data_IF_152932548363
#
_entry.id   IF_152932548363
#
_cell.length_a   1.000
_cell.length_b   1.000
_cell.length_c   1.000
_cell.angle_alpha   90.00
_cell.angle_beta   90.00
_cell.angle_gamma   90.00
#
_symmetry.space_group_name_H-M   'P 1'
#
loop_
_entity.id
_entity.type
_entity.pdbx_description
1 polymer ?
#
# COMPACT_ATOMS: atom_id res chain seq x y z
N UNK A 1 -13.86 7.11 -5.98
CA UNK A 1 -14.21 6.94 -5.00
C UNK A 1 -13.58 5.39 -4.06
N UNK A 2 -13.62 5.68 -3.31
CA UNK A 2 -12.91 4.02 -2.01
C UNK A 2 -11.71 4.32 -1.51
N UNK A 3 -11.31 5.19 -2.10
CA UNK A 3 -9.66 5.29 -1.32
C UNK A 3 -9.41 4.76 0.26
N UNK A 4 -10.23 5.27 1.32
CA UNK A 4 -10.69 5.24 2.83
C UNK A 4 -10.80 3.38 2.41
N UNK A 5 -10.72 2.75 3.53
CA UNK A 5 -11.29 1.74 3.79
C UNK A 5 -12.27 1.32 4.08
N UNK A 6 -12.82 2.35 4.97
CA UNK A 6 -14.25 2.89 5.24
C UNK A 6 -15.30 2.91 4.18
N UNK A 7 -14.31 3.83 3.07
CA UNK A 7 -15.48 4.02 1.61
C UNK A 7 -15.53 2.92 1.34
N UNK A 8 -13.99 2.19 0.85
CA UNK A 8 -14.14 0.75 0.08
C UNK A 8 -14.95 0.03 0.19
N UNK A 9 -15.72 -0.23 2.49
CA UNK A 9 -16.57 -1.19 2.77
C UNK A 9 -18.07 -0.79 2.63
N UNK A 10 -18.35 0.61 2.51
CA UNK A 10 -19.67 1.34 2.12
C UNK A 10 -20.02 0.66 0.54
N UNK A 11 -18.65 1.41 -0.27
CA UNK A 11 -19.07 0.29 -1.54
C UNK A 11 -19.27 -1.00 -2.18
N UNK A 12 -18.64 -1.59 -1.08
CA UNK A 12 -18.52 -3.22 -1.83
C UNK A 12 -19.79 -3.50 -1.90
N UNK A 13 -20.32 -3.33 -0.42
CA UNK A 13 -22.11 -3.62 0.00
C UNK A 13 -22.94 -3.54 -1.04
N UNK A 14 -22.55 -2.42 -2.13
CA UNK A 14 -23.46 -1.62 -2.85
C UNK A 14 -23.66 -2.66 -4.12
N UNK A 15 -21.67 -2.81 -4.45
CA UNK A 15 -21.34 -3.34 -5.35
C UNK A 15 -22.00 -4.94 -5.11
N UNK A 16 -21.97 -5.71 -4.42
CA UNK A 16 -22.70 -6.86 -4.25
C UNK A 16 -23.73 -6.94 -4.37
N UNK A 17 -24.99 -6.08 -3.88
CA UNK A 17 -26.11 -6.45 -4.69
C UNK A 17 -26.62 -6.13 -5.54
N UNK A 18 -25.83 -5.15 -6.33
CA UNK A 18 -26.05 -5.00 -7.49
C UNK A 18 -25.71 -5.66 -8.84
N UNK A 19 -24.46 -6.80 -8.12
CA UNK A 19 -23.95 -7.70 -9.33
C UNK A 19 -23.32 -7.03 -10.02
N UNK A 20 -22.44 -5.97 -9.29
CA UNK A 20 -21.41 -5.35 -10.55
C UNK A 20 -20.03 -5.57 -9.90
N UNK A 21 -18.88 -5.82 -10.54
CA UNK A 21 -18.10 -6.00 -10.17
C UNK A 21 -17.22 -5.09 -9.58
N UNK A 22 -16.09 -5.24 -8.79
CA UNK A 22 -15.68 -4.09 -7.83
C UNK A 22 -14.13 -4.40 -8.09
N UNK A 23 -13.61 -3.43 -8.71
CA UNK A 23 -11.52 -3.53 -8.72
C UNK A 23 -11.58 -2.34 -7.72
N UNK A 24 -10.57 -2.76 -6.69
CA UNK A 24 -9.85 -2.09 -5.71
C UNK A 24 -8.57 -2.03 -5.79
N UNK A 25 -8.40 -0.58 -6.23
CA UNK A 25 -6.97 -0.75 -6.65
C UNK A 25 -5.93 0.33 -5.54
N UNK A 26 -6.24 0.44 -4.52
CA UNK A 26 -5.52 1.38 -3.66
C UNK A 26 -5.15 0.24 -2.36
N UNK A 27 -3.66 0.13 -1.94
CA UNK A 27 -3.13 -0.38 -0.93
C UNK A 27 -3.87 -0.23 0.23
N UNK A 28 -4.66 -1.02 1.04
CA UNK A 28 -4.58 -0.97 2.75
C UNK A 28 -4.76 -2.55 3.39
N UNK A 29 -5.32 -3.04 4.58
CA UNK A 29 -5.25 -3.28 5.93
C UNK A 29 -5.56 -4.96 5.24
N UNK A 30 -5.70 -5.67 4.60
CA UNK A 30 -5.91 -7.03 4.37
C UNK A 30 -7.33 -7.46 4.59
N UNK A 31 -7.60 -8.53 4.38
CA UNK A 31 -8.36 -9.15 5.18
C UNK A 31 -9.63 -9.54 4.37
N UNK A 32 -9.92 -8.66 3.56
CA UNK A 32 -11.23 -9.00 2.82
C UNK A 32 -11.56 -10.19 1.98
N UNK A 33 -13.11 -10.97 1.88
CA UNK A 33 -12.98 -12.01 0.95
C UNK A 33 -14.60 -12.02 0.88
N UNK A 34 -14.24 -11.50 -0.37
CA UNK A 34 -15.68 -11.16 -1.02
C UNK A 34 -15.46 -11.64 -2.91
N UNK A 35 -16.29 -12.15 -3.42
CA UNK A 35 -16.15 -13.00 -4.98
C UNK A 35 -16.35 -11.43 -5.77
N UNK A 36 -17.32 -10.66 -5.43
CA UNK A 36 -17.70 -9.80 -6.22
C UNK A 36 -16.49 -8.30 -5.93
N UNK A 37 -15.58 -8.84 -5.03
CA UNK A 37 -14.06 -7.85 -5.32
C UNK A 37 -13.09 -7.86 -5.57
N UNK A 38 -12.09 -7.43 -6.73
CA UNK A 38 -11.03 -7.78 -7.06
C UNK A 38 -9.82 -6.78 -6.89
N UNK A 39 -8.54 -7.26 -5.52
CA UNK A 39 -8.12 -6.43 -5.26
C UNK A 39 -6.74 -6.21 -5.82
N UNK A 40 -6.16 -5.08 -6.45
CA UNK A 40 -5.24 -4.91 -7.08
C UNK A 40 -3.89 -4.04 -5.99
N UNK A 41 -4.53 -3.91 -4.93
CA UNK A 41 -3.78 -2.72 -4.16
C UNK A 41 -2.98 -4.01 -2.91
N UNK A 42 -1.30 -3.36 -2.73
CA UNK A 42 -1.11 -4.16 -2.06
C UNK A 42 -1.55 -4.19 -0.45
N UNK A 43 -1.23 -5.70 -0.14
CA UNK A 43 -1.44 -5.90 1.85
C UNK A 43 -1.06 -5.73 2.04
N UNK A 44 -0.82 -6.07 4.12
CA UNK A 44 0.09 -6.02 4.78
C UNK A 44 1.28 -7.01 4.76
N UNK A 45 1.05 -8.40 4.32
CA UNK A 45 2.34 -9.43 4.20
C UNK A 45 3.08 -8.87 2.76
N UNK A 46 2.23 -7.99 1.84
CA UNK A 46 3.08 -7.96 0.54
C UNK A 46 3.59 -6.55 0.99
N UNK A 47 3.56 -5.80 1.87
CA UNK A 47 4.13 -4.08 1.85
C UNK A 47 4.78 -4.27 3.47
N UNK A 48 3.92 -4.71 4.47
CA UNK A 48 4.56 -4.15 5.98
C UNK A 48 5.66 -5.53 5.76
N UNK A 49 5.46 -6.62 5.63
CA UNK A 49 6.25 -7.59 6.26
C UNK A 49 7.80 -7.40 5.12
N UNK A 50 7.62 -6.86 4.07
CA UNK A 50 8.97 -5.93 3.39
C UNK A 50 9.32 -4.98 4.22
N UNK A 51 8.78 -4.12 4.29
CA UNK A 51 9.67 -2.83 4.91
C UNK A 51 9.96 -2.78 6.52
N UNK A 52 9.47 -3.62 7.12
CA UNK A 52 9.65 -3.43 8.59
C UNK A 52 10.91 -4.38 9.25
N UNK A 53 11.42 -5.49 8.39
CA UNK A 53 12.49 -5.83 8.54
C UNK A 53 13.77 -4.99 8.08
N UNK A 54 13.57 -4.25 6.57
CA UNK A 54 14.38 -3.56 6.11
C UNK A 54 14.33 -1.98 6.67
N UNK A 55 14.01 -1.35 7.37
CA UNK A 55 14.09 -0.06 8.33
C UNK A 55 14.51 -0.53 9.36
N UNK A 56 14.51 -1.67 10.16
CA UNK A 56 14.74 -1.94 11.57
C UNK A 56 16.31 -2.59 11.05
N UNK A 57 16.47 -3.16 10.34
CA UNK A 57 18.23 -3.83 9.70
C UNK A 57 18.95 -2.25 9.36
N UNK A 58 18.31 -1.03 8.89
CA UNK A 58 18.96 0.42 8.79
C UNK A 58 19.43 1.25 10.12
N UNK A 59 18.03 0.62 10.85
CA UNK A 59 18.04 1.64 12.04
C UNK A 59 17.80 1.53 13.40
N UNK A 60 17.53 0.23 13.62
CA UNK A 60 17.53 -0.53 14.89
C UNK A 60 16.21 -1.14 15.14
N UNK A 61 15.85 -1.84 16.29
CA UNK A 61 15.00 -2.49 16.82
C UNK A 61 14.25 -2.04 17.85
N UNK A 62 14.35 -0.84 18.35
CA UNK A 62 13.07 -0.02 18.97
C UNK A 62 12.43 0.71 18.21
N UNK A 63 10.88 0.47 18.10
CA UNK A 63 10.33 0.59 17.01
C UNK A 63 9.21 1.48 17.90
N UNK A 64 8.75 3.30 16.92
CA UNK A 64 7.47 3.79 17.16
C UNK A 64 6.65 3.58 16.47
N UNK A 65 5.23 3.55 17.08
CA UNK A 65 4.29 3.64 15.56
C UNK A 65 3.57 5.13 15.86
N UNK A 66 3.07 5.86 14.57
CA UNK A 66 2.04 6.63 14.37
C UNK A 66 1.23 6.48 13.40
N UNK A 67 0.16 5.87 13.92
CA UNK A 67 -1.06 5.46 13.47
C UNK A 67 -2.25 6.71 12.78
N UNK A 68 -2.81 6.46 12.20
CA UNK A 68 -4.23 7.08 12.10
C UNK A 68 -5.53 6.32 12.20
N UNK A 69 -6.31 7.27 12.90
CA UNK A 69 -6.91 6.45 14.04
C UNK A 69 -8.48 6.31 13.13
N UNK A 70 -8.24 5.33 12.05
CA UNK A 70 -9.19 4.46 11.25
C UNK A 70 -8.79 3.10 11.14
N UNK A 71 -9.88 2.31 10.52
CA UNK A 71 -9.30 0.56 10.58
C UNK A 71 -8.14 0.83 9.62
N UNK A 72 -7.64 1.15 8.68
CA UNK A 72 -6.46 1.31 7.75
C UNK A 72 -4.90 1.31 9.23
N UNK A 73 -5.63 2.61 9.76
CA UNK A 73 -3.80 2.52 10.64
C UNK A 73 -4.30 2.10 11.61
N UNK A 74 -5.55 1.58 12.55
CA UNK A 74 -5.23 0.44 13.53
C UNK A 74 -4.79 -0.68 12.81
N UNK A 75 -5.22 -1.32 11.80
CA UNK A 75 -5.31 -2.21 11.64
C UNK A 75 -3.70 -2.94 11.52
N UNK A 76 -3.11 -1.75 10.70
CA UNK A 76 -1.48 -1.66 9.76
C UNK A 76 -0.60 -1.41 10.90
N UNK A 77 -1.07 -1.24 12.36
CA UNK A 77 -0.29 -1.17 13.24
C UNK A 77 -0.33 -2.29 13.95
N UNK A 78 -0.90 -2.81 14.06
CA UNK A 78 -1.20 -4.25 14.36
C UNK A 78 0.26 -5.25 13.80
N UNK A 79 -0.14 -4.96 12.33
CA UNK A 79 0.82 -5.70 11.65
C UNK A 79 2.16 -5.46 11.88
N UNK A 80 2.36 -4.30 11.64
CA UNK A 80 3.61 -3.48 12.02
C UNK A 80 4.21 -4.06 13.51
N UNK A 81 3.86 -4.40 14.79
CA UNK A 81 3.67 -4.91 15.91
C UNK A 81 4.11 -6.12 15.87
N UNK A 82 3.16 -6.81 14.81
CA UNK A 82 3.69 -8.34 14.39
C UNK A 82 4.88 -8.47 13.94
N UNK A 83 5.54 -7.52 12.96
CA UNK A 83 6.85 -7.93 12.23
C UNK A 83 7.90 -7.03 12.73
N UNK A 84 7.50 -6.15 13.70
CA UNK A 84 8.46 -6.19 14.54
C UNK A 84 9.18 -6.47 15.78
N UNK A 85 8.28 -7.92 16.15
CA UNK A 85 8.37 -9.05 16.76
C UNK A 85 9.20 -10.28 16.09
N UNK A 86 8.72 -10.19 14.94
CA UNK A 86 8.80 -11.60 14.25
C UNK A 86 10.41 -11.55 13.93
N UNK A 87 11.12 -10.16 13.77
CA UNK A 87 12.42 -9.70 13.50
C UNK A 87 13.25 -9.36 14.84
N UNK A 88 12.96 -9.66 16.19
CA UNK A 88 13.37 -9.68 17.21
C UNK A 88 13.40 -7.98 17.57
N UNK A 89 12.50 -7.22 17.14
CA UNK A 89 11.87 -5.77 17.87
C UNK A 89 11.46 -5.57 18.88
N UNK A 90 11.40 -4.75 18.80
CA UNK A 90 10.22 -4.06 20.56
C UNK A 90 9.34 -3.21 19.38
N UNK A 91 8.14 -3.01 20.16
CA UNK A 91 7.60 -1.80 20.20
C UNK A 91 7.32 -0.89 21.19
N UNK A 92 8.04 0.11 21.09
CA UNK A 92 8.54 1.33 22.45
C UNK A 92 7.38 1.92 22.87
N UNK A 93 6.11 2.19 21.48
CA UNK A 93 5.21 3.20 21.72
C UNK A 93 3.91 3.18 19.98
N UNK A 94 2.94 3.29 20.65
CA UNK A 94 1.98 3.54 19.68
C UNK A 94 1.13 4.60 20.10
N UNK A 95 0.72 5.63 19.08
CA UNK A 95 -0.08 6.64 19.35
C UNK A 95 -1.04 6.04 17.77
N UNK A 96 -2.35 7.42 17.95
CA UNK A 96 -3.35 6.96 17.07
C UNK A 96 -3.89 8.58 16.93
N UNK A 97 -4.09 8.93 16.02
CA UNK A 97 -4.45 10.39 15.35
C UNK A 97 -5.81 10.28 14.63
N UNK A 98 -6.55 11.09 14.51
CA UNK A 98 -7.46 11.43 14.27
C UNK A 98 -7.07 12.08 12.38
N UNK A 99 -7.25 12.18 11.50
CA UNK A 99 -7.19 12.15 10.12
C UNK A 99 -7.15 13.91 9.93
N UNK A 100 -7.63 14.87 10.80
CA UNK A 100 -7.45 16.01 10.58
C UNK A 100 -6.63 16.82 11.36
N UNK A 101 -5.68 15.78 12.22
CA UNK A 101 -4.93 16.80 13.14
C UNK A 101 -3.53 16.98 12.16
N UNK A 102 -3.11 18.09 13.07
CA UNK A 102 -2.08 19.17 11.79
C UNK A 102 -0.82 19.52 12.96
N UNK A 103 -0.76 19.62 14.24
CA UNK A 103 -0.12 19.86 15.41
C UNK A 103 0.70 18.28 15.55
N UNK A 104 2.01 18.07 15.30
CA UNK A 104 2.54 16.91 16.52
C UNK A 104 3.70 17.16 17.22
N UNK A 105 3.90 18.47 17.39
CA UNK A 105 4.99 19.37 18.27
C UNK A 105 4.91 18.24 19.62
N UNK A 106 3.79 17.57 20.77
CA UNK A 106 3.80 17.81 21.68
C UNK A 106 4.09 15.78 21.69
N UNK A 107 3.86 14.78 20.02
CA UNK A 107 4.18 13.72 20.08
C UNK A 107 5.81 13.65 19.73
N UNK A 108 6.00 14.66 19.02
CA UNK A 108 7.28 14.76 18.80
C UNK A 108 8.10 14.79 19.99
N UNK A 109 7.91 16.03 20.68
CA UNK A 109 8.85 16.03 22.42
C UNK A 109 8.74 14.92 22.96
N UNK A 110 7.64 14.12 22.94
CA UNK A 110 7.33 12.39 23.38
C UNK A 110 8.20 11.46 22.84
N UNK A 111 8.23 11.01 21.24
CA UNK A 111 9.54 10.44 20.92
C UNK A 111 10.64 10.59 21.32
N UNK A 112 10.99 11.92 21.19
CA UNK A 112 12.18 12.58 21.52
C UNK A 112 12.68 12.06 23.09
N UNK A 113 11.80 11.81 23.89
CA UNK A 113 12.25 11.24 25.20
C UNK A 113 12.11 9.65 25.73
N UNK A 114 11.16 8.95 24.43
CA UNK A 114 11.37 7.49 23.92
C UNK A 114 12.80 7.10 23.62
N UNK A 115 13.11 7.91 23.05
CA UNK A 115 14.12 7.32 22.19
C UNK A 115 14.37 6.54 21.33
N UNK A 116 13.32 6.22 20.36
CA UNK A 116 13.64 5.06 19.34
C UNK A 116 14.51 5.08 18.78
N UNK A 117 14.59 3.74 17.75
CA UNK A 117 15.53 3.61 16.76
C UNK A 117 15.03 3.78 15.65
N UNK A 118 13.63 4.04 15.45
CA UNK A 118 12.73 4.11 13.81
C UNK A 118 11.38 4.58 14.54
N UNK A 119 10.75 5.44 13.27
CA UNK A 119 9.66 5.54 13.78
C UNK A 119 8.81 5.04 12.58
N UNK A 120 7.87 4.42 12.38
CA UNK A 120 7.37 3.43 11.37
C UNK A 120 5.45 3.83 11.25
N UNK A 121 5.39 5.28 10.18
CA UNK A 121 4.28 5.94 10.03
C UNK A 121 3.11 5.49 9.09
N UNK A 122 2.07 5.07 9.16
CA UNK A 122 1.09 4.35 8.74
C UNK A 122 0.06 5.57 8.80
N UNK A 123 0.43 7.20 8.65
CA UNK A 123 -0.55 8.00 8.63
C UNK A 123 -1.11 8.25 7.01
N UNK A 124 -1.98 8.93 6.80
CA UNK A 124 -2.71 9.53 5.37
C UNK A 124 -3.18 11.20 5.57
N UNK A 125 -2.87 11.30 3.94
CA UNK A 125 -3.64 12.53 3.88
C UNK A 125 -2.45 14.04 4.48
N UNK A 126 -3.41 14.75 4.45
CA UNK A 126 -2.81 16.03 5.30
C UNK A 126 -1.77 15.79 6.22
N UNK A 127 -2.25 14.85 7.55
CA UNK A 127 -1.83 14.73 8.61
C UNK A 127 -0.10 13.89 8.21
N UNK A 128 0.00 13.36 7.23
CA UNK A 128 1.42 12.87 7.16
C UNK A 128 2.60 13.99 6.65
N UNK A 129 1.93 14.98 6.20
CA UNK A 129 2.52 16.16 5.09
C UNK A 129 3.07 16.83 6.78
N UNK A 130 2.11 17.21 7.21
CA UNK A 130 1.98 18.06 8.50
C UNK A 130 3.14 17.05 9.57
N UNK A 131 2.80 16.28 9.71
CA UNK A 131 4.29 15.36 10.91
C UNK A 131 5.47 15.15 10.15
N UNK A 132 5.53 14.95 8.60
CA UNK A 132 7.19 15.11 8.16
C UNK A 132 7.73 16.11 8.19
N UNK A 133 6.74 17.30 8.06
CA UNK A 133 7.89 18.85 8.05
C UNK A 133 8.11 19.46 9.36
N UNK A 134 7.06 18.18 10.32
CA UNK A 134 7.44 19.17 12.10
C UNK A 134 8.85 17.98 12.12
N UNK A 135 8.46 16.92 11.97
CA UNK A 135 9.83 16.05 12.16
C UNK A 135 11.45 16.61 11.54
N UNK A 136 11.06 16.82 10.60
CA UNK A 136 12.36 17.63 9.53
C UNK A 136 12.73 18.80 10.68
N UNK A 137 12.00 19.97 10.59
CA UNK A 137 12.10 21.04 11.48
C UNK A 137 12.69 21.15 13.09
N UNK A 138 12.18 19.83 13.70
CA UNK A 138 12.61 19.49 14.78
C UNK A 138 14.21 19.02 14.99
N UNK A 139 14.51 18.52 13.69
CA UNK A 139 16.03 18.08 13.47
C UNK A 139 15.85 16.33 13.72
N UNK A 140 14.99 15.85 13.59
CA UNK A 140 14.26 14.36 13.98
C UNK A 140 15.18 14.02 12.85
N UNK A 141 14.46 13.81 11.41
CA UNK A 141 15.33 13.15 10.32
C UNK A 141 16.79 12.95 10.67
N UNK A 142 17.65 13.43 11.11
CA UNK A 142 18.87 13.25 10.95
C UNK A 142 19.47 12.29 12.23
N UNK A 143 18.25 12.36 13.37
CA UNK A 143 18.81 11.67 14.81
C UNK A 143 17.98 9.95 14.40
N UNK A 144 16.56 9.51 14.27
CA UNK A 144 15.72 9.39 14.06
C UNK A 144 15.26 8.83 12.74
N UNK A 145 15.67 7.43 12.15
CA UNK A 145 15.02 7.26 10.47
C UNK A 145 13.37 6.95 10.64
N UNK A 146 13.05 7.23 9.43
CA UNK A 146 11.50 7.23 9.36
C UNK A 146 11.16 5.90 7.95
N UNK A 147 10.44 5.28 8.33
CA UNK A 147 9.60 4.33 7.44
C UNK A 147 8.19 4.90 7.40
N UNK A 148 7.43 5.01 6.12
CA UNK A 148 5.99 4.78 5.69
C UNK A 148 5.42 4.11 4.85
N UNK A 149 4.12 3.63 4.95
CA UNK A 149 3.58 2.84 4.32
C UNK A 149 2.87 3.56 3.25
N UNK A 150 2.40 4.80 3.34
CA UNK A 150 1.98 5.57 2.62
C UNK A 150 2.57 6.91 1.81
N UNK A 151 3.65 7.06 2.43
CA UNK A 151 4.74 8.23 1.95
C UNK A 151 4.86 8.27 0.46
N UNK A 152 4.58 8.72 -0.87
CA UNK A 152 4.84 8.94 -2.24
C UNK A 152 3.54 7.80 -3.19
N UNK A 153 2.79 7.38 -2.15
CA UNK A 153 1.26 6.61 -3.23
C UNK A 153 0.54 7.56 -3.43
N UNK A 154 0.75 8.72 -3.51
CA UNK A 154 -0.27 9.88 -3.98
C UNK A 154 0.84 11.59 -3.98
N UNK A 155 2.55 11.18 -4.56
CA UNK A 155 3.25 12.09 -4.29
C UNK A 155 3.41 12.69 -4.30
N UNK A 156 3.17 12.53 -2.58
CA UNK A 156 3.60 13.40 -1.34
C UNK A 156 5.29 14.05 -0.96
N UNK A 157 6.31 12.77 -1.68
CA UNK A 157 7.55 12.84 -1.68
C UNK A 157 7.96 14.52 -2.47
N UNK A 158 6.70 14.69 -3.98
CA UNK A 158 6.80 15.99 -4.46
C UNK A 158 6.45 17.17 -4.09
N UNK A 159 5.79 16.70 -2.85
CA UNK A 159 5.40 18.42 -2.01
C UNK A 159 6.01 18.61 -0.79
N UNK A 160 7.19 17.70 -0.32
CA UNK A 160 8.10 17.95 0.38
C UNK A 160 9.12 18.36 -0.30
N UNK A 161 10.22 19.25 0.14
CA UNK A 161 11.12 19.45 -0.75
C UNK A 161 12.99 18.10 0.07
N UNK A 162 13.70 18.01 -1.06
CA UNK A 162 14.21 17.15 -0.47
C UNK A 162 14.80 17.29 1.16
N UNK A 163 15.36 17.83 1.86
CA UNK A 163 15.56 18.12 3.48
C UNK A 163 13.99 17.47 3.86
N UNK A 164 12.77 17.47 3.80
CA UNK A 164 12.13 16.84 4.72
C UNK A 164 12.07 15.69 4.34
N UNK A 165 12.17 15.06 2.66
CA UNK A 165 11.74 13.76 2.33
C UNK A 165 12.65 13.03 2.34
N UNK A 166 13.73 13.28 1.83
CA UNK A 166 15.34 12.19 1.88
C UNK A 166 15.49 11.05 3.10
N UNK A 167 15.82 10.15 2.56
CA UNK A 167 15.87 8.76 3.70
C UNK A 167 14.61 8.34 4.30
N UNK A 168 13.52 8.79 3.91
CA UNK A 168 12.18 8.21 4.32
C UNK A 168 12.07 6.87 3.45
N UNK A 169 12.11 5.67 4.41
CA UNK A 169 12.08 4.56 3.89
C UNK A 169 10.56 3.95 3.51
N UNK A 170 10.00 3.48 2.29
CA UNK A 170 8.74 2.47 1.53
C UNK A 170 8.69 1.94 1.53
N UNK A 171 7.80 1.05 1.17
CA UNK A 171 7.65 -0.07 -0.01
C UNK A 171 6.38 -0.44 -0.35
N UNK A 172 6.20 -0.35 -1.88
CA UNK A 172 4.65 -1.00 -2.41
C UNK A 172 5.21 -0.87 -3.87
N UNK A 173 3.79 -1.21 -4.68
CA UNK A 173 4.13 -1.88 -5.95
C UNK A 173 4.82 -1.15 -7.01
N UNK A 174 4.63 0.20 -7.17
CA UNK A 174 5.22 1.33 -8.60
C UNK A 174 6.22 2.40 -7.91
N UNK A 175 7.53 2.61 -8.50
CA UNK A 175 8.02 3.88 -8.20
C UNK A 175 8.17 4.11 -10.14
N UNK A 176 8.21 5.65 -9.96
CA UNK A 176 8.58 5.95 -11.42
C UNK A 176 9.92 5.46 -12.09
N UNK A 177 10.38 5.35 -10.73
CA UNK A 177 12.58 5.22 -10.58
C UNK A 177 12.19 3.80 -11.54
N UNK A 178 11.33 2.86 -11.57
CA UNK A 178 12.03 1.26 -12.39
C UNK A 178 12.30 1.56 -13.27
N UNK A 179 13.43 1.11 -13.74
CA UNK A 179 14.24 1.26 -15.02
C UNK A 179 13.55 -0.45 -16.15
N UNK A 180 12.39 -0.24 -16.29
CA UNK A 180 12.00 -1.23 -16.91
C UNK A 180 11.43 -0.79 -18.02
N UNK A 181 11.31 -1.81 -19.35
CA UNK A 181 11.12 -1.42 -20.54
C UNK A 181 9.38 -1.35 -20.49
N UNK A 182 8.36 -1.94 -19.68
CA UNK A 182 7.04 -1.78 -19.41
C UNK A 182 6.83 -0.27 -19.20
N UNK A 183 7.78 0.04 -18.05
CA UNK A 183 7.40 1.54 -17.19
C UNK A 183 7.90 2.84 -18.28
N UNK A 184 8.96 2.38 -18.72
CA UNK A 184 9.47 3.81 -19.74
C UNK A 184 8.27 3.89 -20.77
N UNK A 185 7.78 2.71 -21.28
CA UNK A 185 7.17 2.67 -22.44
C UNK A 185 5.57 3.50 -21.82
N UNK A 186 5.11 3.36 -20.63
CA UNK A 186 4.40 3.87 -20.07
C UNK A 186 4.28 5.11 -19.90
N UNK A 187 5.41 5.79 -18.84
CA UNK A 187 5.67 7.39 -18.91
C UNK A 187 5.40 7.59 -19.86
N UNK A 188 6.14 6.71 -21.55
CA UNK A 188 6.13 7.69 -22.69
C UNK A 188 4.43 7.79 -23.27
N UNK A 189 3.77 7.23 -23.18
CA UNK A 189 2.39 7.14 -23.28
C UNK A 189 1.62 8.05 -21.99
N UNK A 190 1.82 8.08 -21.08
CA UNK A 190 1.26 9.20 -20.53
C UNK A 190 1.72 10.42 -20.37
N UNK A 191 3.01 10.84 -21.21
CA UNK A 191 3.63 11.69 -21.62
C UNK A 191 2.53 12.34 -22.43
N UNK A 192 2.61 11.84 -23.47
CA UNK A 192 1.74 11.78 -25.06
C UNK A 192 0.43 12.10 -24.78
N UNK A 193 -0.15 11.22 -23.73
CA UNK A 193 -1.53 11.68 -23.52
C UNK A 193 -2.21 12.95 -22.90
N UNK A 194 -1.12 13.37 -21.27
CA UNK A 194 -1.41 14.07 -20.57
C UNK A 194 -0.20 15.31 -20.75
N UNK A 195 1.18 15.31 -20.93
CA UNK A 195 1.60 16.34 -20.87
C UNK A 195 2.97 16.07 -19.98
N UNK A 196 2.38 15.82 -18.62
CA UNK A 196 2.71 15.73 -17.35
C UNK A 196 3.38 14.53 -16.94
N UNK A 197 4.55 13.74 -16.96
CA UNK A 197 4.52 12.75 -16.42
C UNK A 197 4.48 12.64 -14.49
N UNK A 198 4.53 14.25 -14.48
CA UNK A 198 4.54 14.00 -13.04
C UNK A 198 4.11 13.87 -12.47
N UNK A 199 2.49 13.92 -12.61
CA UNK A 199 1.63 13.19 -12.10
C UNK A 199 1.21 11.45 -11.69
N UNK A 200 2.50 10.85 -11.98
CA UNK A 200 2.46 9.77 -12.30
C UNK A 200 2.87 8.83 -11.38
N UNK A 201 1.79 8.20 -10.30
CA UNK A 201 2.17 7.95 -8.58
C UNK A 201 1.41 5.96 -8.61
N UNK A 202 1.93 5.76 -7.19
CA UNK A 202 1.04 4.28 -7.21
C UNK A 202 -0.04 4.01 -7.33
N UNK A 203 -0.76 5.18 -6.80
CA UNK A 203 -2.34 4.47 -6.75
C UNK A 203 -2.91 4.78 -8.81
N UNK A 204 -2.13 6.02 -9.20
CA UNK A 204 -2.53 6.20 -10.54
C UNK A 204 -2.33 4.39 -11.26
N UNK A 205 -0.56 4.24 -11.08
CA UNK A 205 -0.27 3.16 -11.55
C UNK A 205 -1.10 1.78 -11.19
N UNK A 206 -1.41 1.80 -10.15
CA UNK A 206 -2.64 0.73 -9.39
C UNK A 206 -4.26 0.26 -10.38
N UNK A 207 -4.44 1.56 -10.70
CA UNK A 207 -5.48 1.80 -11.00
C UNK A 207 -5.66 1.70 -12.89
N UNK A 208 -4.86 1.89 -13.54
CA UNK A 208 -4.14 1.64 -14.60
C UNK A 208 -4.25 -0.26 -14.85
N UNK A 209 -3.29 -0.81 -14.13
CA UNK A 209 -3.58 -1.88 -13.91
C UNK A 209 -4.91 -3.24 -13.55
N UNK A 210 -5.41 -2.26 -12.44
CA UNK A 210 -6.76 -2.64 -12.40
C UNK A 210 -7.54 -2.63 -13.63
N UNK A 211 -7.96 -1.94 -14.24
CA UNK A 211 -8.26 -1.65 -15.24
C UNK A 211 -8.42 -2.56 -16.49
N UNK A 212 -6.26 -2.46 -16.60
CA UNK A 212 -6.39 -3.29 -17.69
C UNK A 212 -6.42 -5.23 -17.32
N UNK A 213 -6.25 -5.21 -16.47
CA UNK A 213 -6.78 -6.35 -15.48
C UNK A 213 -8.21 -6.88 -16.12
N UNK A 214 -9.68 -6.32 -16.07
CA UNK A 214 -10.79 -6.38 -16.08
C UNK A 214 -10.54 -6.14 -17.61
N UNK A 215 -9.92 -5.49 -18.48
CA UNK A 215 -9.93 -5.24 -19.68
C UNK A 215 -9.44 -6.67 -19.80
N UNK A 216 -8.28 -7.15 -20.00
CA UNK A 216 -7.75 -8.45 -20.25
C UNK A 216 -8.88 -9.84 -19.96
N UNK A 217 -9.23 -9.73 -18.96
CA UNK A 217 -10.46 -10.99 -18.64
C UNK A 217 -11.95 -10.79 -19.47
N UNK A 218 -12.38 -9.49 -19.25
CA UNK A 218 -13.11 -9.16 -20.79
C UNK A 218 -13.55 -10.10 -22.40
N UNK A 219 -11.90 -9.34 -22.49
CA UNK A 219 -11.19 -10.13 -24.05
C UNK A 219 -11.11 -11.07 -23.80
N UNK A 220 -10.92 -12.21 -23.26
CA UNK A 220 -10.65 -13.43 -22.78
C UNK A 220 -11.89 -14.33 -22.92
N UNK A 221 -12.31 -13.88 -22.13
CA UNK A 221 -14.07 -13.99 -21.92
C UNK A 221 -15.03 -14.39 -22.96
N UNK A 222 -14.51 -13.05 -24.09
CA UNK A 222 -15.52 -12.69 -25.36
C UNK A 222 -16.69 -11.96 -24.97
N UNK A 223 -17.22 -11.42 -23.78
CA UNK A 223 -18.06 -10.98 -23.14
C UNK A 223 -17.77 -10.18 -21.89
N UNK A 224 -18.87 -9.73 -21.54
CA UNK A 224 -18.97 -8.49 -20.79
C UNK A 224 -19.79 -9.09 -19.58
N UNK A 225 -20.41 -10.32 -19.80
CA UNK A 225 -21.37 -11.09 -18.81
C UNK A 225 -20.59 -11.28 -17.47
N UNK A 226 -20.85 -10.93 -16.72
CA UNK A 226 -19.83 -10.91 -15.08
C UNK A 226 -19.68 -12.10 -14.48
N UNK A 227 -20.10 -13.56 -14.95
CA UNK A 227 -19.79 -14.48 -14.27
C UNK A 227 -19.00 -15.37 -15.00
N UNK A 228 -19.00 -14.66 -16.68
CA UNK A 228 -18.11 -15.24 -17.38
C UNK A 228 -16.86 -14.49 -17.47
N UNK A 229 -16.61 -13.04 -16.89
CA UNK A 229 -15.26 -12.13 -16.44
C UNK A 229 -14.82 -13.07 -15.23
N UNK A 230 -15.80 -13.14 -14.28
CA UNK A 230 -15.07 -13.34 -12.88
C UNK A 230 -14.61 -14.93 -13.03
N UNK A 231 -15.29 -15.74 -14.13
CA UNK A 231 -14.48 -17.18 -14.56
C UNK A 231 -12.97 -17.16 -15.02
N UNK A 232 -12.71 -16.38 -15.61
CA UNK A 232 -11.78 -15.84 -16.33
C UNK A 232 -10.63 -15.36 -15.31
N UNK A 233 -10.89 -14.36 -14.80
CA UNK A 233 -10.24 -13.55 -13.38
C UNK A 233 -9.80 -15.05 -12.69
N UNK A 234 -10.96 -15.59 -11.89
CA UNK A 234 -10.82 -17.20 -11.22
C UNK A 234 -9.60 -18.15 -12.25
N UNK A 235 -9.36 -17.81 -13.52
CA UNK A 235 -8.41 -18.84 -13.55
C UNK A 235 -7.12 -18.39 -13.73
N UNK A 236 -6.82 -17.75 -12.69
CA UNK A 236 -5.61 -17.00 -12.39
C UNK A 236 -4.87 -16.15 -13.74
N UNK A 237 -5.61 -15.36 -13.74
CA UNK A 237 -5.15 -14.37 -15.48
C UNK A 237 -4.03 -13.49 -14.84
N UNK A 238 -3.60 -13.24 -15.67
CA UNK A 238 -1.90 -12.49 -15.04
C UNK A 238 -1.88 -11.40 -16.81
N UNK A 239 -1.19 -10.15 -16.42
CA UNK A 239 -1.03 -9.15 -16.90
C UNK A 239 0.76 -8.54 -16.63
N UNK A 240 1.23 -7.97 -18.03
CA UNK A 240 2.39 -7.14 -17.41
C UNK A 240 1.61 -5.69 -17.67
N UNK A 241 2.09 -5.13 -16.24
CA UNK A 241 2.02 -3.82 -16.27
C UNK A 241 3.29 -2.94 -15.96
N UNK A 242 2.92 -1.81 -16.01
CA UNK A 242 4.30 -0.74 -15.38
C UNK A 242 5.03 -1.50 -14.07
N UNK A 243 4.74 -1.67 -13.24
CA UNK A 243 5.00 -2.02 -11.80
C UNK A 243 5.55 -3.23 -11.97
N UNK A 244 5.14 -4.29 -13.10
CA UNK A 244 5.82 -5.92 -13.03
C UNK A 244 4.32 -6.40 -13.46
N UNK A 245 4.56 -7.92 -12.80
CA UNK A 245 3.18 -8.64 -13.60
C UNK A 245 2.07 -8.85 -12.23
N UNK A 246 1.19 -8.74 -12.89
CA UNK A 246 -0.52 -8.68 -11.76
C UNK A 246 -0.92 -10.08 -12.44
N UNK A 247 -0.72 -10.76 -11.47
CA UNK A 247 -1.61 -11.79 -10.88
C UNK A 247 -2.52 -12.39 -10.02
N UNK A 248 -4.29 -12.89 -10.33
CA UNK A 248 -4.89 -12.41 -9.39
C UNK A 248 -4.76 -14.34 -9.17
N UNK A 249 -4.83 -14.20 -7.53
CA UNK A 249 -5.32 -15.13 -7.07
C UNK A 249 -6.37 -15.68 -6.95
N UNK A 250 -7.07 -17.10 -7.62
CA UNK A 250 -8.16 -16.76 -7.56
C UNK A 250 -8.88 -17.45 -6.01
N UNK A 251 -8.29 -17.83 -5.34
CA UNK A 251 -8.80 -18.11 -4.18
C UNK A 251 -9.11 -16.82 -3.05
N UNK A 252 -8.48 -15.54 -3.41
CA UNK A 252 -8.84 -14.27 -2.46
C UNK A 252 -8.86 -13.51 -3.40
N UNK A 253 -9.06 -13.46 -4.67
CA UNK A 253 -9.21 -12.57 -5.57
C UNK A 253 -8.69 -10.85 -5.11
N UNK A 254 -7.52 -11.42 -4.68
CA UNK A 254 -6.60 -10.42 -4.60
C UNK A 254 -5.26 -10.41 -5.81
N UNK A 255 -4.32 -9.58 -5.82
CA UNK A 255 -2.93 -9.95 -6.72
C UNK A 255 -1.92 -10.08 -6.32
N UNK A 256 -1.66 -10.88 -6.87
CA UNK A 256 -0.41 -11.20 -6.32
C UNK A 256 1.06 -10.34 -6.94
N UNK A 257 2.02 -9.42 -7.04
CA UNK A 257 2.63 -8.54 -7.40
C UNK A 257 3.51 -8.48 -6.88
N UNK A 258 4.44 -7.93 -7.54
CA UNK A 258 5.99 -6.95 -7.55
C UNK A 258 5.74 -6.55 -6.09
N UNK A 259 6.97 -6.26 -4.93
CA UNK A 259 6.91 -4.92 -3.74
C UNK A 259 8.55 -5.00 -4.57
N UNK A 260 8.46 -3.33 -4.08
CA UNK A 260 9.26 -2.09 -4.18
C UNK A 260 9.97 -1.97 -2.92
N UNK A 261 11.02 -2.45 -2.47
CA UNK A 261 11.56 -1.27 -1.15
C UNK A 261 12.46 -0.27 -1.79
N UNK A 262 12.15 0.74 -1.36
CA UNK A 262 12.38 1.70 -2.13
C UNK A 262 12.58 3.13 -0.49
N UNK A 263 13.74 3.92 -1.02
CA UNK A 263 13.60 5.31 -0.48
C UNK A 263 13.55 6.57 -1.14
N UNK A 264 12.70 7.89 -0.24
CA UNK A 264 13.00 8.83 -0.96
C UNK A 264 14.11 9.74 -0.84
N UNK A 265 14.72 10.12 -2.04
CA UNK A 265 16.00 10.53 -2.46
C UNK A 265 15.53 12.07 -3.65
N UNK A 266 15.97 13.33 -3.48
CA UNK A 266 15.84 14.47 -4.15
C UNK A 266 14.55 14.24 -4.50
N UNK A 267 13.33 13.99 -4.04
CA UNK A 267 11.71 13.81 -4.40
C UNK A 267 11.75 12.72 -5.01
N UNK A 268 12.73 11.86 -5.55
CA UNK A 268 11.97 10.40 -6.29
C UNK A 268 12.10 9.24 -5.47
N UNK A 269 11.64 8.35 -5.65
CA UNK A 269 11.70 7.39 -4.98
C UNK A 269 12.63 5.81 -4.86
N UNK A 270 13.82 6.24 -5.23
CA UNK A 270 14.94 5.51 -5.08
C UNK A 270 14.73 3.84 -5.23
N UNK A 271 14.96 2.74 -5.84
CA UNK A 271 14.43 1.27 -5.71
C UNK A 271 15.82 0.51 -4.90
N UNK A 272 15.54 0.02 -3.97
CA UNK A 272 16.33 -0.59 -3.49
C UNK A 272 16.55 -2.05 -3.58
N UNK A 273 15.61 -2.81 -3.52
CA UNK A 273 15.24 -4.20 -3.91
C UNK A 273 14.15 -4.95 -4.45
N UNK A 274 14.01 -5.22 -5.35
CA UNK A 274 12.44 -5.70 -5.54
C UNK A 274 12.34 -6.90 -5.59
N UNK A 275 11.01 -7.33 -4.67
CA UNK A 275 10.54 -8.75 -4.26
C UNK A 275 9.83 -8.98 -5.23
N UNK A 276 9.67 -9.93 -5.92
CA UNK A 276 9.09 -10.38 -7.38
C UNK A 276 7.96 -10.62 -6.26
N UNK A 277 6.66 -11.02 -7.20
CA UNK A 277 5.47 -11.58 -7.01
C UNK A 277 4.90 -12.16 -5.59
N UNK A 278 5.32 -11.43 -4.66
CA UNK A 278 4.42 -11.40 -3.45
C UNK A 278 3.44 -11.88 -2.93
N UNK A 279 2.59 -12.79 -2.74
CA UNK A 279 1.80 -13.30 -2.36
C UNK A 279 1.14 -12.30 -1.41
N UNK A 280 -0.28 -12.20 -0.77
CA UNK A 280 -1.00 -11.70 -0.30
C UNK A 280 -0.92 -12.99 0.91
N UNK A 281 -0.36 -13.43 1.51
CA UNK A 281 -0.55 -14.40 2.33
C UNK A 281 -1.25 -14.61 3.76
N UNK A 282 -1.78 -13.05 4.44
CA UNK A 282 -1.90 -12.45 5.07
C UNK A 282 -3.51 -12.85 4.69
N UNK A 283 -4.43 -12.66 3.41
CA UNK A 283 -5.68 -13.01 3.22
C UNK A 283 -5.51 -13.74 2.88
N UNK A 284 -5.35 -14.92 2.61
CA UNK A 284 -4.75 -16.51 1.92
C UNK A 284 -4.82 -17.35 3.42
N UNK A 285 -4.42 -16.61 4.41
CA UNK A 285 -4.79 -17.64 5.68
C UNK A 285 -6.21 -17.65 6.48
N UNK A 286 -7.07 -16.83 5.65
CA UNK A 286 -8.55 -16.29 6.01
C UNK A 286 -9.84 -16.56 5.09
N UNK A 287 -9.50 -16.63 3.48
CA UNK A 287 -10.26 -16.41 2.53
C UNK A 287 -9.86 -17.76 1.97
N UNK A 288 -10.72 -18.08 1.24
CA UNK A 288 -11.00 -18.97 0.41
C UNK A 288 -12.64 -19.39 -0.23
N UNK A 289 -12.46 -18.36 -1.55
CA UNK A 289 -13.29 -18.23 -2.41
C UNK A 289 -14.18 -19.24 -2.97
N UNK A 290 -12.96 -20.33 -3.58
CA UNK A 290 -13.21 -21.08 -4.25
C UNK A 290 -14.01 -22.65 -3.56
N UNK A 291 -13.85 -22.55 -2.25
CA UNK A 291 -14.50 -23.37 -1.14
C UNK A 291 -15.82 -22.84 -0.42
N UNK A 292 -15.71 -21.12 -0.27
CA UNK A 292 -16.72 -20.43 0.10
C UNK A 292 -17.38 -18.75 -0.71
N UNK A 293 -17.62 -19.22 -1.96
CA UNK A 293 -18.10 -18.24 -2.85
C UNK A 293 -18.80 -17.37 -2.67
N UNK A 294 -20.13 -17.77 -1.48
CA UNK A 294 -20.45 -16.44 -0.91
C UNK A 294 -20.21 -15.84 0.28
N UNK A 295 -18.82 -15.87 0.57
CA UNK A 295 -17.93 -14.83 1.65
C UNK A 295 -18.18 -13.55 1.16
N UNK A 296 -18.20 -12.77 1.66
CA UNK A 296 -18.46 -11.29 1.99
C UNK A 296 -18.45 -10.83 3.70
N UNK A 297 -16.84 -11.00 3.69
CA UNK A 297 -16.02 -10.51 4.80
C UNK A 297 -15.01 -9.56 4.97
N UNK A 298 -15.15 -8.82 5.82
CA UNK A 298 -13.79 -7.95 6.24
C UNK A 298 -13.49 -8.86 7.31
N UNK A 299 -11.86 -9.61 7.48
CA UNK A 299 -11.54 -10.33 8.30
C UNK A 299 -10.90 -10.00 9.18
N UNK A 300 -10.70 -9.48 10.72
CA UNK A 300 -9.56 -9.06 11.16
C UNK A 300 -8.66 -10.60 11.37
N UNK A 301 -7.39 -10.46 10.72
CA UNK A 301 -6.95 -11.51 10.86
C UNK A 301 -6.44 -11.27 12.04
N UNK A 302 -6.04 -12.63 12.77
CA UNK A 302 -5.42 -12.87 14.23
C UNK A 302 -3.89 -12.44 13.99
N UNK A 303 -2.98 -11.94 14.66
CA UNK A 303 -1.49 -11.37 14.41
C UNK A 303 -1.34 -11.51 15.73
#
# INVERSE_FOLDING_TARGET
GGILSASREAIRQTMRKTRTLYFYNVLYEGGVCDRNIFINGVTPAQQVEALVPYAMGKSGKAVYILAADYNYGQITARWIQKFVADNDGDTVGVDFFPLDVSDFGSTIAKIQTVGPDLVIAPLVGGAHLSFFRQWSAAGMKNRIPLASTTMGVGNEHKVLTPDEGNGIMVAYNYSQELDTSANNAFKERWSAAYGDSSLIHEIAVSNYQGVMTWAEAVRQAGSLDREAVIATLESGLSIDGPAGTVTVDPKTHHAVLDVHIMEIEDQGMRVIETLPQRQPIDTQAVCDLQANPDDNTQYEIQI
#
